data_IF_876432388081
#
_entry.id   IF_876432388081
#
_cell.length_a   1.000
_cell.length_b   1.000
_cell.length_c   1.000
_cell.angle_alpha   90.00
_cell.angle_beta   90.00
_cell.angle_gamma   90.00
#
_symmetry.space_group_name_H-M   'P 1'
#
loop_
_entity.id
_entity.type
_entity.pdbx_description
1 polymer ?
#
# COMPACT_ATOMS: atom_id res chain seq x y z
N UNK A 1 -2.97 -20.25 17.60
CA UNK A 1 -3.48 -19.65 16.11
C UNK A 1 -3.15 -18.15 16.02
N UNK A 2 -3.51 -17.25 16.93
CA UNK A 2 -3.19 -15.90 16.75
C UNK A 2 -1.77 -15.52 16.85
N UNK A 3 -0.96 -16.31 17.90
CA UNK A 3 0.62 -16.06 17.81
C UNK A 3 1.63 -16.29 16.73
N UNK A 4 1.02 -17.12 15.88
CA UNK A 4 1.71 -17.37 14.09
C UNK A 4 0.84 -16.18 13.32
N UNK A 5 -0.38 -15.90 14.02
CA UNK A 5 -0.64 -14.21 12.84
C UNK A 5 0.34 -13.49 12.67
N UNK A 6 0.40 -13.14 14.58
CA UNK A 6 1.29 -11.86 14.77
C UNK A 6 2.88 -12.05 14.50
N UNK A 7 2.96 -13.28 14.21
CA UNK A 7 4.45 -13.25 14.01
C UNK A 7 4.51 -13.10 12.35
N UNK A 8 3.53 -13.29 11.57
CA UNK A 8 3.79 -13.00 9.82
C UNK A 8 3.72 -11.32 9.78
N UNK A 9 2.72 -10.84 10.74
CA UNK A 9 2.62 -9.56 10.49
C UNK A 9 3.66 -8.58 11.11
N UNK A 10 4.27 -9.42 12.56
CA UNK A 10 5.93 -9.00 12.63
C UNK A 10 7.16 -8.76 11.43
N UNK A 11 6.91 -10.20 10.96
CA UNK A 11 7.41 -10.01 9.91
C UNK A 11 7.57 -9.64 8.42
N UNK A 12 6.42 -9.14 7.76
CA UNK A 12 5.88 -8.42 7.00
C UNK A 12 6.43 -6.64 7.46
N UNK A 13 6.32 -6.39 8.86
CA UNK A 13 6.14 -5.09 9.18
C UNK A 13 8.47 -4.49 8.70
N UNK A 14 8.34 -5.58 9.36
CA UNK A 14 10.45 -5.67 9.80
C UNK A 14 10.62 -5.31 8.53
N UNK A 15 10.09 -6.67 7.45
CA UNK A 15 10.59 -6.50 6.13
C UNK A 15 9.92 -5.23 5.31
N UNK A 16 8.98 -4.93 5.19
CA UNK A 16 8.73 -3.29 4.67
C UNK A 16 9.47 -2.16 5.47
N UNK A 17 10.41 -2.33 6.17
CA UNK A 17 10.95 -1.45 6.84
C UNK A 17 9.90 -0.30 7.71
N UNK A 18 8.87 -0.64 8.21
CA UNK A 18 8.53 -0.15 9.45
C UNK A 18 7.88 1.09 9.42
N UNK A 19 7.50 2.25 10.52
CA UNK A 19 6.71 3.26 10.48
C UNK A 19 8.05 4.75 10.32
N UNK A 20 9.52 4.44 9.93
CA UNK A 20 9.88 5.31 9.89
C UNK A 20 10.29 5.71 8.20
N UNK A 21 10.13 4.49 7.43
CA UNK A 21 9.99 4.34 5.59
C UNK A 21 8.71 4.91 5.03
N UNK A 22 7.54 4.52 5.97
CA UNK A 22 6.32 4.42 5.66
C UNK A 22 6.25 6.62 6.00
N UNK A 23 6.83 7.09 6.98
CA UNK A 23 6.52 8.44 7.13
C UNK A 23 7.72 9.32 6.04
N UNK A 24 8.98 8.71 5.58
CA UNK A 24 9.24 9.37 5.06
C UNK A 24 9.37 8.98 3.23
N UNK A 25 8.54 8.50 3.41
CA UNK A 25 7.43 8.08 1.91
C UNK A 25 7.45 9.30 0.86
N UNK A 26 8.34 9.46 -0.10
CA UNK A 26 7.62 10.44 -1.33
C UNK A 26 6.04 10.26 -1.61
N UNK A 27 5.63 9.10 -1.67
CA UNK A 27 4.15 8.49 -1.57
C UNK A 27 3.38 8.93 -1.10
N UNK A 28 3.57 9.15 0.76
CA UNK A 28 3.02 9.60 1.43
C UNK A 28 2.46 11.15 1.60
N UNK A 29 3.84 11.90 1.64
CA UNK A 29 3.66 13.13 1.02
C UNK A 29 2.76 13.80 -0.04
N UNK A 30 3.15 13.45 -1.14
CA UNK A 30 1.61 13.58 -2.33
C UNK A 30 0.68 12.78 -1.78
N UNK A 31 0.33 12.28 -1.39
CA UNK A 31 -1.12 11.89 -1.14
C UNK A 31 -1.69 12.80 -0.05
N UNK A 32 -0.56 13.73 1.06
CA UNK A 32 -0.86 14.42 1.88
C UNK A 32 -1.07 15.49 0.97
N UNK A 33 -0.44 16.01 0.05
CA UNK A 33 -0.36 17.10 -0.68
C UNK A 33 -1.73 16.85 -1.63
N UNK A 34 -2.35 16.00 -2.15
CA UNK A 34 -3.29 15.44 -2.61
C UNK A 34 -4.51 16.23 -1.59
N UNK A 35 -4.53 15.83 -0.27
CA UNK A 35 -5.21 15.65 0.39
C UNK A 35 -5.73 17.37 0.55
N UNK A 36 -4.84 18.33 0.31
CA UNK A 36 -4.86 19.64 0.81
C UNK A 36 -5.57 20.21 -0.58
N UNK A 37 -5.22 20.00 -1.69
CA UNK A 37 -5.58 20.69 -3.28
C UNK A 37 -7.53 19.29 -3.26
N UNK A 38 -7.57 18.95 -2.76
CA UNK A 38 -8.71 17.98 -2.79
C UNK A 38 -9.68 18.22 -1.89
N UNK A 39 -9.35 19.12 -0.70
CA UNK A 39 -10.09 19.70 0.70
C UNK A 39 -11.79 19.91 0.60
N UNK A 40 -12.11 20.41 -0.63
CA UNK A 40 -13.33 20.47 -0.89
C UNK A 40 -14.36 19.71 -1.07
N UNK A 41 -13.38 18.53 -1.47
CA UNK A 41 -14.35 17.09 -1.75
C UNK A 41 -14.33 16.59 -1.12
N UNK A 42 -13.83 16.49 0.44
CA UNK A 42 -13.73 15.56 1.14
C UNK A 42 -14.24 15.76 2.56
N UNK A 43 -14.49 17.60 2.24
CA UNK A 43 -15.13 18.60 3.49
C UNK A 43 -16.44 18.33 3.42
N UNK A 44 -17.55 18.47 2.28
CA UNK A 44 -18.33 18.51 1.82
C UNK A 44 -19.25 17.42 0.71
N UNK A 45 -18.44 16.88 0.48
CA UNK A 45 -19.10 15.53 -1.06
C UNK A 45 -18.72 14.05 0.06
N UNK A 46 -19.09 13.05 -0.57
CA UNK A 46 -19.61 11.60 0.18
C UNK A 46 -18.17 10.97 -0.51
N UNK A 47 -17.18 11.08 0.02
CA UNK A 47 -15.67 10.45 -0.22
C UNK A 47 -15.88 9.40 -0.56
N UNK A 48 -16.27 8.59 1.11
CA UNK A 48 -16.67 6.82 0.64
C UNK A 48 -17.24 6.28 -0.36
N UNK A 49 -17.90 7.29 -1.09
CA UNK A 49 -18.49 6.55 -2.50
C UNK A 49 -17.58 6.21 -3.98
N UNK A 50 -16.54 7.01 -3.83
CA UNK A 50 -15.33 6.85 -4.62
C UNK A 50 -14.66 5.74 -4.35
N UNK A 51 -14.47 5.81 -2.67
CA UNK A 51 -13.50 4.80 -1.96
C UNK A 51 -13.90 3.33 -2.53
N UNK A 52 -15.51 3.23 -1.97
CA UNK A 52 -16.24 1.85 -2.54
C UNK A 52 -16.19 1.38 -3.88
N UNK A 53 -16.61 2.66 -4.43
CA UNK A 53 -16.30 1.91 -6.15
C UNK A 53 -14.94 1.68 -7.19
N UNK A 54 -13.44 2.55 -6.38
CA UNK A 54 -12.37 2.56 -7.10
C UNK A 54 -11.67 1.32 -6.27
N UNK A 55 -11.79 1.46 -5.38
CA UNK A 55 -11.15 -0.04 -4.45
C UNK A 55 -11.00 -1.11 -4.50
N UNK A 56 -12.17 -1.79 -4.79
CA UNK A 56 -12.32 -3.18 -5.11
C UNK A 56 -11.60 -3.91 -6.55
N UNK A 57 -11.85 -2.95 -7.03
CA UNK A 57 -11.32 -3.36 -8.96
C UNK A 57 -9.41 -2.86 -8.26
N UNK A 58 -9.63 -2.20 -8.10
CA UNK A 58 -7.58 -1.94 -7.63
C UNK A 58 -7.27 -3.00 -6.77
N UNK A 59 -7.77 -3.52 -5.35
CA UNK A 59 -7.95 -4.74 -4.74
C UNK A 59 -7.01 -5.87 -5.73
N UNK A 60 -8.43 -6.35 -6.75
CA UNK A 60 -8.04 -7.21 -7.81
C UNK A 60 -7.50 -7.24 -8.23
N UNK A 61 -6.90 -6.34 -9.24
CA UNK A 61 -5.26 -5.92 -9.92
C UNK A 61 -4.22 -6.29 -9.25
N UNK A 62 -3.95 -5.64 -8.13
CA UNK A 62 -3.05 -5.62 -7.12
C UNK A 62 -3.04 -7.01 -6.58
N UNK A 63 -3.86 -7.65 -6.43
CA UNK A 63 -3.66 -9.18 -5.81
C UNK A 63 -3.00 -9.73 -7.31
N UNK A 64 -3.81 -9.65 -8.52
CA UNK A 64 -3.58 -10.44 -9.86
C UNK A 64 -2.25 -9.79 -9.88
N UNK A 65 -1.57 -8.71 -9.78
CA UNK A 65 -0.36 -8.42 -10.31
C UNK A 65 0.69 -8.83 -9.37
N UNK A 66 0.38 -8.92 -7.93
CA UNK A 66 1.24 -9.63 -7.06
C UNK A 66 1.38 -11.06 -7.38
N UNK A 67 -0.10 -11.95 -7.53
CA UNK A 67 0.31 -12.95 -7.88
C UNK A 67 0.98 -13.50 -9.26
N UNK A 68 0.98 -12.90 -10.07
CA UNK A 68 2.11 -12.87 -11.58
C UNK A 68 3.50 -12.45 -11.26
N UNK A 69 3.61 -11.85 -10.43
CA UNK A 69 4.93 -11.54 -10.06
C UNK A 69 5.84 -12.55 -9.10
N UNK A 70 5.10 -12.89 -8.14
CA UNK A 70 5.83 -14.67 -7.66
C UNK A 70 5.82 -15.84 -8.54
N UNK A 71 4.56 -15.82 -9.59
CA UNK A 71 5.02 -16.32 -10.91
C UNK A 71 6.12 -16.50 -11.92
N UNK A 72 7.21 -14.75 -11.60
CA UNK A 72 7.84 -14.37 -12.31
C UNK A 72 9.30 -14.67 -12.22
N UNK A 73 9.78 -14.83 -13.56
CA UNK A 73 11.44 -15.00 -13.47
C UNK A 73 11.67 -16.76 -13.41
N UNK A 74 13.44 -17.03 -13.59
CA UNK A 74 13.15 -18.54 -13.70
C UNK A 74 13.94 -18.71 -12.33
N UNK A 75 14.36 -20.34 -11.89
CA UNK A 75 14.24 -20.46 -10.49
C UNK A 75 15.70 -19.77 -10.05
N UNK A 76 16.77 -19.48 -10.88
CA UNK A 76 18.31 -18.50 -10.55
C UNK A 76 17.93 -17.48 -10.49
N UNK A 77 17.27 -16.79 -11.21
CA UNK A 77 17.02 -15.44 -10.48
C UNK A 77 16.37 -15.40 -9.18
N UNK A 78 15.24 -16.09 -8.87
CA UNK A 78 14.48 -16.17 -7.98
C UNK A 78 15.25 -16.45 -6.66
N UNK A 79 16.60 -17.49 -6.68
CA UNK A 79 17.14 -17.92 -6.11
C UNK A 79 18.45 -16.49 -5.55
N UNK A 80 18.67 -16.00 -6.25
CA UNK A 80 19.36 -14.72 -6.10
C UNK A 80 18.52 -13.76 -5.30
N UNK A 81 17.65 -13.22 -5.46
CA UNK A 81 16.70 -12.19 -5.02
C UNK A 81 16.75 -12.23 -3.36
N UNK A 82 16.63 -14.14 -3.70
CA UNK A 82 15.91 -14.99 -2.16
C UNK A 82 17.21 -14.88 -1.14
N UNK A 83 18.64 -14.64 -1.97
CA UNK A 83 20.08 -14.41 -0.65
C UNK A 83 20.00 -13.24 -0.57
N UNK A 84 20.98 -13.48 1.36
CA UNK A 84 20.61 -12.45 1.98
C UNK A 84 22.14 -11.72 1.76
N UNK A 85 22.04 -10.12 1.59
CA UNK A 85 22.93 -9.45 1.59
C UNK A 85 24.07 -10.10 3.23
N UNK A 86 25.40 -9.44 2.88
CA UNK A 86 26.09 -9.25 4.12
C UNK A 86 25.79 -8.46 5.55
N UNK A 87 24.95 -7.89 5.07
CA UNK A 87 23.98 -7.26 6.49
C UNK A 87 22.69 -8.06 6.52
N UNK A 88 22.59 -8.86 6.72
CA UNK A 88 21.73 -10.18 6.88
C UNK A 88 20.75 -9.84 7.05
N UNK A 89 19.58 -9.13 7.15
CA UNK A 89 18.40 -9.06 7.64
C UNK A 89 16.97 -9.35 6.75
N UNK A 90 16.89 -8.68 5.74
CA UNK A 90 16.08 -8.71 4.69
C UNK A 90 16.14 -8.69 2.98
N UNK A 91 15.70 -9.91 1.99
CA UNK A 91 16.04 -10.07 0.75
C UNK A 91 15.40 -9.17 -0.06
N UNK A 92 16.10 -9.10 -0.87
CA UNK A 92 15.57 -7.82 -2.14
C UNK A 92 13.79 -8.87 -2.83
N UNK A 93 13.78 -9.87 -2.87
CA UNK A 93 12.47 -10.89 -2.51
C UNK A 93 11.58 -10.45 -1.76
N UNK A 94 11.90 -10.66 -0.16
CA UNK A 94 10.80 -10.44 0.77
C UNK A 94 10.81 -8.87 0.71
N UNK A 95 11.58 -8.02 0.47
CA UNK A 95 11.11 -6.71 0.55
C UNK A 95 10.40 -6.03 -0.50
N UNK A 96 10.55 -6.61 -1.75
CA UNK A 96 9.13 -6.78 -2.76
C UNK A 96 7.89 -6.85 -2.28
N UNK A 97 8.04 -8.45 -2.21
CA UNK A 97 6.68 -9.15 -1.35
C UNK A 97 6.13 -8.32 -0.07
N UNK A 98 6.85 -7.40 0.45
CA UNK A 98 6.18 -6.61 1.62
C UNK A 98 5.61 -5.52 1.39
N UNK A 99 6.24 -5.31 0.04
CA UNK A 99 6.07 -3.53 -0.33
C UNK A 99 4.59 -3.82 -1.10
N UNK A 100 4.06 -5.07 -1.52
CA UNK A 100 3.27 -5.39 -2.38
C UNK A 100 1.75 -5.61 -1.43
N UNK A 101 2.66 -6.46 -0.45
CA UNK A 101 1.72 -7.13 1.22
C UNK A 101 1.15 -5.22 1.60
N UNK A 102 1.99 -4.36 2.17
CA UNK A 102 1.93 -3.01 2.38
C UNK A 102 0.76 -2.65 2.13
N UNK A 103 1.27 -2.30 0.29
CA UNK A 103 0.04 -1.66 -0.64
C UNK A 103 -1.25 -2.34 -0.76
N UNK A 104 -1.46 -3.75 -0.43
CA UNK A 104 -3.22 -4.11 -0.44
C UNK A 104 -3.53 -3.85 0.97
N UNK A 105 -2.55 -4.10 1.96
CA UNK A 105 -3.21 -3.71 3.23
C UNK A 105 -3.96 -2.24 3.32
N UNK A 106 -3.07 -1.62 3.30
CA UNK A 106 -3.14 -0.23 3.14
C UNK A 106 -4.72 -0.02 2.14
N UNK A 107 -5.04 -0.52 1.10
CA UNK A 107 -6.37 -0.41 -0.18
C UNK A 107 -7.54 -1.46 0.62
N UNK A 108 -7.29 -2.49 1.64
CA UNK A 108 -8.18 -2.80 2.32
C UNK A 108 -8.44 -2.30 3.52
N UNK A 109 -7.65 -1.22 4.49
CA UNK A 109 -8.10 -0.30 5.49
C UNK A 109 -8.98 0.83 5.06
N UNK A 110 -8.44 1.20 3.77
CA UNK A 110 -9.14 2.70 3.28
C UNK A 110 -10.36 1.94 2.50
N UNK A 111 -10.85 0.76 2.25
CA UNK A 111 -12.13 0.67 1.79
C UNK A 111 -12.89 -0.33 2.86
N UNK A 112 -12.65 -0.19 4.34
CA UNK A 112 -12.73 -0.90 5.60
C UNK A 112 -13.15 0.85 6.00
N UNK A 113 -12.64 1.52 6.34
CA UNK A 113 -12.95 3.22 6.61
C UNK A 113 -13.94 3.53 5.66
N UNK A 114 -13.73 3.64 4.34
CA UNK A 114 -15.06 4.17 3.67
C UNK A 114 -16.25 3.44 3.85
N UNK A 115 -16.66 2.14 4.09
CA UNK A 115 -17.13 1.75 4.47
C UNK A 115 -17.74 2.03 6.08
N UNK A 116 -17.46 1.70 6.83
CA UNK A 116 -17.39 2.77 8.39
C UNK A 116 -18.19 4.03 7.88
N UNK A 117 -17.72 4.61 7.39
CA UNK A 117 -17.75 6.28 7.40
C UNK A 117 -19.42 6.53 6.66
N UNK A 118 -19.53 5.40 5.22
CA UNK A 118 -20.75 5.43 4.86
C UNK A 118 -21.86 4.96 5.63
N UNK A 119 -21.80 4.26 6.87
CA UNK A 119 -22.26 3.01 7.87
C UNK A 119 -22.92 4.63 8.87
N UNK A 120 -21.64 5.57 9.11
CA UNK A 120 -22.51 6.83 9.90
C UNK A 120 -22.83 8.01 9.16
N UNK A 121 -23.30 7.54 7.88
CA UNK A 121 -24.17 8.55 7.36
C UNK A 121 -25.33 8.87 7.57
N UNK A 122 -26.24 8.99 8.79
CA UNK A 122 -27.42 9.10 9.31
C UNK A 122 -27.74 10.64 9.34
N UNK A 123 -29.42 10.71 9.49
CA UNK A 123 -29.44 12.47 9.45
C UNK A 123 -29.82 12.38 10.97
N UNK A 124 -28.98 12.82 11.54
CA UNK A 124 -29.46 13.54 12.99
C UNK A 124 -28.98 14.63 13.30
N UNK A 125 -29.04 15.50 14.45
CA UNK A 125 -28.97 16.94 14.54
C UNK A 125 -27.83 16.73 15.71
N UNK A 126 -26.34 15.95 14.68
CA UNK A 126 -25.19 16.65 15.95
C UNK A 126 -24.90 17.91 16.56
N UNK A 127 -24.71 17.94 17.62
CA UNK A 127 -24.04 18.83 18.22
C UNK A 127 -22.94 19.58 17.33
N UNK A 128 -22.67 20.91 17.34
CA UNK A 128 -21.74 21.95 16.66
C UNK A 128 -20.51 21.20 16.58
N UNK A 129 -20.01 20.74 17.76
CA UNK A 129 -18.61 20.15 18.17
C UNK A 129 -18.23 18.81 17.45
N UNK A 130 -18.93 18.19 17.08
CA UNK A 130 -19.04 17.04 16.32
C UNK A 130 -18.56 17.65 14.57
N UNK A 131 -18.57 18.60 14.18
CA UNK A 131 -18.17 18.76 13.15
C UNK A 131 -16.95 18.77 12.82
N UNK A 132 -16.12 18.92 13.81
CA UNK A 132 -14.76 18.98 13.87
C UNK A 132 -14.10 17.38 13.62
N UNK A 133 -15.08 16.42 14.78
CA UNK A 133 -14.59 15.39 14.75
C UNK A 133 -14.83 14.40 13.47
N UNK A 134 -16.01 14.91 12.71
CA UNK A 134 -16.54 14.41 11.32
C UNK A 134 -15.93 14.91 10.23
N UNK A 135 -14.74 15.93 10.36
CA UNK A 135 -14.16 16.83 9.69
C UNK A 135 -12.46 15.95 9.33
N UNK A 136 -12.29 15.54 10.41
CA UNK A 136 -10.88 15.02 11.00
C UNK A 136 -11.10 13.82 10.35
N UNK A 137 -11.99 13.07 11.02
CA UNK A 137 -12.54 11.36 10.46
C UNK A 137 -12.69 11.21 9.36
N UNK A 138 -13.08 12.53 8.39
CA UNK A 138 -13.10 12.48 6.75
C UNK A 138 -11.70 12.68 5.98
N UNK A 139 -11.02 13.38 6.78
CA UNK A 139 -10.05 14.09 6.11
C UNK A 139 -8.94 12.84 6.59
N UNK A 140 -8.52 12.00 7.51
CA UNK A 140 -7.95 10.75 7.54
C UNK A 140 -8.86 9.71 6.86
N UNK A 141 -9.59 9.67 6.79
CA UNK A 141 -10.32 8.32 5.82
C UNK A 141 -9.60 8.99 4.37
N UNK A 142 -9.81 9.77 3.60
CA UNK A 142 -9.80 10.27 2.88
C UNK A 142 -8.13 10.03 2.30
N UNK A 143 -7.19 10.65 3.61
CA UNK A 143 -5.80 10.27 3.40
C UNK A 143 -5.66 9.21 3.14
N UNK A 144 -5.79 8.07 3.74
CA UNK A 144 -5.79 6.82 3.75
C UNK A 144 -6.32 5.86 2.50
N UNK A 145 -7.06 6.73 1.64
CA UNK A 145 -7.61 6.22 0.10
C UNK A 145 -7.28 6.88 -0.74
N UNK A 146 -6.07 8.05 -0.21
CA UNK A 146 -5.26 8.90 -1.23
C UNK A 146 -3.95 8.13 -1.10
N UNK A 147 -3.86 8.02 0.47
CA UNK A 147 -2.08 6.99 0.34
C UNK A 147 -2.65 6.07 -0.05
N UNK A 148 -3.48 5.09 -0.28
CA UNK A 148 -3.46 3.52 -1.08
C UNK A 148 -3.28 3.66 -2.60
N UNK A 149 -3.37 4.56 -3.40
CA UNK A 149 -3.25 4.80 -4.67
C UNK A 149 -2.10 5.20 -4.89
N UNK A 150 -1.39 6.04 -4.06
CA UNK A 150 0.09 6.50 -4.19
C UNK A 150 0.83 5.51 -3.76
N UNK A 151 0.93 4.48 -2.94
CA UNK A 151 1.30 3.10 -2.51
C UNK A 151 1.34 2.19 -3.22
N UNK A 152 0.06 2.24 -4.45
CA UNK A 152 -0.01 1.55 -5.92
C UNK A 152 1.49 1.89 -6.83
N UNK A 153 1.49 2.87 -6.82
CA UNK A 153 2.70 3.57 -7.94
C UNK A 153 4.17 2.99 -6.91
N UNK A 154 4.13 2.83 -5.78
CA UNK A 154 5.03 2.48 -4.91
C UNK A 154 5.73 1.27 -5.72
N UNK A 155 4.70 0.19 -5.24
CA UNK A 155 4.92 -1.08 -5.73
C UNK A 155 4.90 -1.65 -7.12
N UNK A 156 4.17 -0.78 -8.03
CA UNK A 156 4.50 -0.67 -9.17
C UNK A 156 6.20 -0.48 -9.57
N UNK A 157 6.25 0.92 -9.36
CA UNK A 157 8.32 1.24 -9.42
C UNK A 157 9.18 0.18 -8.74
N UNK A 158 8.58 -0.34 -7.89
CA UNK A 158 9.27 -1.62 -6.74
C UNK A 158 9.44 -2.31 -7.87
N UNK A 159 8.03 -3.18 -8.65
CA UNK A 159 8.14 -4.56 -9.71
C UNK A 159 9.52 -4.05 -10.70
N UNK A 160 9.23 -2.41 -11.01
CA UNK A 160 10.31 -1.88 -12.34
C UNK A 160 11.50 -1.96 -11.76
N UNK A 161 12.03 -1.68 -10.82
CA UNK A 161 13.34 -2.09 -10.27
C UNK A 161 13.86 -3.69 -10.31
N UNK A 162 12.98 -4.44 -9.88
CA UNK A 162 13.40 -5.72 -10.22
C UNK A 162 13.34 -6.11 -11.27
N UNK A 163 12.70 -5.53 -12.82
CA UNK A 163 12.87 -6.06 -13.50
C UNK A 163 13.70 -5.34 -14.12
N UNK A 164 14.64 -4.44 -14.02
CA UNK A 164 15.55 -3.74 -14.29
C UNK A 164 17.29 -5.13 -14.03
N UNK A 165 16.95 -5.41 -12.77
CA UNK A 165 18.10 -6.25 -12.18
C UNK A 165 17.74 -7.29 -13.17
N UNK A 166 17.04 -8.01 -13.45
CA UNK A 166 16.40 -9.06 -14.12
C UNK A 166 17.54 -9.31 -15.69
N UNK A 167 16.96 -7.66 -15.79
CA UNK A 167 17.78 -7.38 -17.69
C UNK A 167 19.66 -7.41 -17.64
N UNK A 168 19.72 -6.87 -16.17
CA UNK A 168 21.28 -6.83 -16.07
C UNK A 168 21.67 -8.25 -15.70
N UNK A 169 21.46 -9.10 -14.77
CA UNK A 169 21.28 -10.31 -14.52
C UNK A 169 21.57 -11.26 -16.03
N UNK A 170 20.76 -10.87 -16.94
CA UNK A 170 20.58 -11.36 -17.84
C UNK A 170 21.89 -11.27 -19.05
N UNK A 171 22.04 -10.24 -19.20
CA UNK A 171 23.38 -9.24 -20.00
C UNK A 171 24.38 -9.65 -19.44
N UNK A 172 24.84 -9.98 -18.27
CA UNK A 172 26.11 -10.48 -17.53
C UNK A 172 25.96 -12.28 -17.75
N UNK A 173 25.35 -13.15 -17.87
CA UNK A 173 25.13 -13.79 -18.52
C UNK A 173 25.30 -14.50 -19.71
N UNK A 174 24.97 -13.62 -21.02
CA UNK A 174 25.60 -13.20 -22.12
C UNK A 174 26.62 -13.47 -22.58
N UNK A 175 27.04 -12.99 -21.75
CA UNK A 175 28.75 -11.98 -21.64
C UNK A 175 30.16 -12.88 -21.49
N UNK A 176 28.98 -14.28 -20.56
CA UNK A 176 30.08 -15.59 -20.32
C UNK A 176 29.75 -16.86 -21.28
#
# INVERSE_FOLDING_TARGET
>A
MYSGTFNIFKRYWASYGGFSLLIKSPYLHLALLLLILTNHFWINEKWWEQSISVLPNLLGFSLGGFAMFLGFGDEKFRAVLAEKDEDGNVTPYMSLCASFVHFIIVQFIALLSAIVAKSFDFHADLPPYFFWIICFGNGVGYLTFLYSITAMLAATMAVFRTCSWYEFHQENKSDK
#
